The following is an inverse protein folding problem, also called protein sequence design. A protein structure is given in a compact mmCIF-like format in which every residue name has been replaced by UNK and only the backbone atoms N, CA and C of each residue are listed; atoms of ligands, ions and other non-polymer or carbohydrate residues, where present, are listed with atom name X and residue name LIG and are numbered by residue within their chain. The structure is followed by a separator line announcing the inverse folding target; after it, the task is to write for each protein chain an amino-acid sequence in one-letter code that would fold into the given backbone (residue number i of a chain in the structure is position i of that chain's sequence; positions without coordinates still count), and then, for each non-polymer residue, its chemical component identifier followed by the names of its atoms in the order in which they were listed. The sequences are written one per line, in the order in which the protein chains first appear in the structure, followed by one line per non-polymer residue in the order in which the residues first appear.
data_IF_494047612954
#
_entry.id   IF_494047612954
#
_cell.length_a   1.000
_cell.length_b   1.000
_cell.length_c   1.000
_cell.angle_alpha   90.00
_cell.angle_beta   90.00
_cell.angle_gamma   90.00
#
_symmetry.space_group_name_H-M   'P 1'
#
loop_
_entity.id
_entity.type
_entity.pdbx_description
1 polymer ?
#
# COMPACT_ATOMS: atom_id res chain seq x y z
N UNK A 1 -29.77 29.82 -11.44
CA UNK A 1 -28.96 29.23 -12.31
C UNK A 1 -27.42 29.97 -13.06
N UNK A 2 -27.66 30.80 -14.16
CA UNK A 2 -26.30 31.00 -14.31
C UNK A 2 -25.03 31.61 -13.39
N UNK A 3 -25.70 32.32 -12.11
CA UNK A 3 -24.52 32.46 -11.29
C UNK A 3 -23.86 31.38 -10.23
N UNK A 4 -24.55 29.80 -10.04
CA UNK A 4 -23.87 29.04 -10.13
C UNK A 4 -23.02 28.30 -11.26
N UNK A 5 -23.41 28.26 -12.00
CA UNK A 5 -22.65 27.78 -13.33
C UNK A 5 -21.44 28.48 -13.68
N UNK A 6 -21.38 30.29 -13.02
CA UNK A 6 -20.38 30.96 -13.28
C UNK A 6 -19.24 30.66 -12.14
N UNK A 7 -19.72 30.18 -11.09
CA UNK A 7 -19.22 29.77 -9.52
C UNK A 7 -18.48 28.55 -9.92
N UNK A 8 -19.11 27.22 -10.76
CA UNK A 8 -18.55 25.90 -10.60
C UNK A 8 -17.74 26.27 -11.86
N UNK A 9 -17.78 26.73 -13.02
CA UNK A 9 -16.71 27.12 -13.69
C UNK A 9 -15.25 27.42 -13.08
N UNK A 10 -15.47 28.29 -12.60
CA UNK A 10 -13.99 29.42 -11.88
C UNK A 10 -13.56 27.52 -10.77
N UNK A 11 -14.26 27.19 -10.14
CA UNK A 11 -13.93 25.90 -9.72
C UNK A 11 -13.04 24.75 -10.54
N UNK A 12 -13.69 24.58 -11.60
CA UNK A 12 -13.32 23.89 -12.35
C UNK A 12 -11.58 24.27 -12.91
N UNK A 13 -11.51 25.75 -12.57
CA UNK A 13 -10.59 26.08 -13.46
C UNK A 13 -9.41 26.12 -12.35
N UNK A 14 -9.14 25.94 -10.95
CA UNK A 14 -8.45 25.87 -9.62
C UNK A 14 -7.78 24.31 -10.09
N UNK A 15 -6.07 24.49 -10.08
CA UNK A 15 -5.54 23.52 -9.88
C UNK A 15 -5.30 22.51 -8.94
N UNK A 16 -6.01 22.96 -7.59
CA UNK A 16 -6.77 22.25 -6.38
C UNK A 16 -7.72 21.50 -6.16
N UNK A 17 -9.37 21.84 -7.51
CA UNK A 17 -10.18 21.24 -7.95
C UNK A 17 -10.15 19.89 -7.75
N UNK A 18 -10.75 19.19 -7.17
CA UNK A 18 -11.12 17.51 -7.74
C UNK A 18 -12.34 17.24 -7.40
N UNK A 19 -12.54 16.09 -8.67
CA UNK A 19 -14.15 15.33 -9.13
C UNK A 19 -15.10 15.63 -7.40
N UNK A 20 -14.40 15.32 -6.26
CA UNK A 20 -15.06 15.16 -5.05
C UNK A 20 -15.52 16.35 -4.75
N UNK A 21 -14.20 17.57 -5.01
CA UNK A 21 -14.64 18.69 -4.72
C UNK A 21 -16.00 19.25 -5.23
N UNK A 22 -16.07 18.94 -6.58
CA UNK A 22 -16.88 19.65 -7.16
C UNK A 22 -18.23 18.61 -7.01
N UNK A 23 -18.62 17.39 -6.47
CA UNK A 23 -19.55 16.42 -5.95
C UNK A 23 -19.74 17.34 -4.96
N UNK A 24 -19.00 17.84 -4.08
CA UNK A 24 -19.55 18.00 -2.86
C UNK A 24 -20.38 19.44 -3.11
N UNK A 25 -19.65 20.07 -3.67
CA UNK A 25 -20.24 21.62 -3.83
C UNK A 25 -21.65 21.77 -4.90
N UNK A 26 -22.21 20.57 -5.24
CA UNK A 26 -23.39 20.23 -6.16
C UNK A 26 -24.06 19.43 -5.47
N UNK A 27 -23.87 19.08 -4.09
CA UNK A 27 -25.03 18.66 -2.90
C UNK A 27 -25.43 19.68 -2.56
N UNK A 28 -26.96 19.76 -2.12
CA UNK A 28 -27.96 20.71 -1.18
C UNK A 28 -27.57 20.33 0.16
N UNK A 29 -26.84 19.02 0.73
CA UNK A 29 -26.58 18.75 2.09
C UNK A 29 -25.23 18.66 2.46
N UNK A 30 -24.72 19.49 3.03
CA UNK A 30 -23.10 19.86 3.02
C UNK A 30 -22.90 19.12 4.89
N UNK A 31 -22.03 18.23 4.92
CA UNK A 31 -21.57 17.98 6.34
C UNK A 31 -19.92 19.14 6.62
N UNK A 32 -19.88 19.31 7.76
CA UNK A 32 -18.54 19.79 7.88
C UNK A 32 -17.60 19.01 8.92
N UNK A 33 -16.46 18.14 8.16
CA UNK A 33 -15.26 17.61 9.01
C UNK A 33 -14.11 18.01 9.34
N UNK A 34 -13.82 18.06 10.34
CA UNK A 34 -12.28 18.33 10.91
C UNK A 34 -11.24 16.98 10.36
N UNK A 35 -10.24 17.25 10.01
CA UNK A 35 -8.88 16.67 9.71
C UNK A 35 -7.66 17.85 10.12
N UNK A 36 -6.82 17.51 11.07
CA UNK A 36 -5.50 18.00 11.06
C UNK A 36 -6.12 19.44 11.60
N UNK A 37 -6.71 20.06 12.19
CA UNK A 37 -7.52 21.65 12.51
C UNK A 37 -7.85 22.46 11.16
N UNK A 38 -8.42 21.57 10.18
CA UNK A 38 -8.74 21.85 8.69
C UNK A 38 -10.27 21.74 8.37
N UNK A 39 -11.13 22.42 8.67
CA UNK A 39 -12.81 22.09 7.99
C UNK A 39 -12.76 21.81 6.49
N UNK A 40 -12.97 20.85 6.38
CA UNK A 40 -13.77 20.08 4.53
C UNK A 40 -15.28 20.27 4.78
N UNK A 41 -15.93 20.65 3.80
CA UNK A 41 -17.00 20.23 3.65
C UNK A 41 -17.19 18.69 2.47
N UNK A 42 -18.04 18.16 2.89
CA UNK A 42 -18.26 16.56 2.45
C UNK A 42 -19.81 16.72 2.15
N UNK A 43 -20.24 16.46 1.03
CA UNK A 43 -21.65 16.42 0.53
C UNK A 43 -22.68 15.18 1.00
N UNK A 44 -21.83 13.82 0.64
CA UNK A 44 -22.34 12.63 1.19
C UNK A 44 -21.13 11.55 1.02
N UNK A 45 -20.70 11.51 1.88
CA UNK A 45 -19.65 10.53 2.48
C UNK A 45 -20.16 9.19 2.59
N UNK A 46 -18.97 8.37 2.01
CA UNK A 46 -19.38 6.96 1.48
C UNK A 46 -18.90 6.16 3.41
N UNK A 47 -19.70 5.90 4.08
CA UNK A 47 -19.11 5.69 5.84
C UNK A 47 -18.80 4.02 5.60
N UNK A 48 -19.40 3.27 4.67
CA UNK A 48 -19.43 1.48 4.78
C UNK A 48 -18.15 1.33 4.14
N UNK A 49 -17.23 0.43 4.36
CA UNK A 49 -16.25 -0.17 4.32
C UNK A 49 -16.16 -1.78 4.58
N UNK A 50 -16.69 -2.01 3.36
CA UNK A 50 -16.48 -3.76 3.12
C UNK A 50 -15.33 -3.79 2.36
N UNK A 51 -13.79 -3.86 2.39
CA UNK A 51 -12.79 -4.34 1.14
C UNK A 51 -12.12 -4.69 2.45
N UNK A 52 -11.29 -4.28 2.94
CA UNK A 52 -10.22 -4.42 4.36
C UNK A 52 -10.61 -5.61 4.90
N UNK A 53 -9.58 -6.56 5.61
CA UNK A 53 -9.92 -7.13 6.68
C UNK A 53 -9.62 -5.93 8.22
N UNK A 54 -9.78 -6.57 9.54
CA UNK A 54 -10.54 -5.33 10.54
C UNK A 54 -9.44 -4.28 10.75
N UNK A 55 -7.76 -5.25 10.85
CA UNK A 55 -6.96 -4.40 11.55
C UNK A 55 -6.53 -3.20 10.41
N UNK A 56 -6.55 -3.78 9.31
CA UNK A 56 -6.05 -2.78 8.01
C UNK A 56 -6.38 -1.70 7.81
N UNK A 57 -8.39 -2.19 8.37
CA UNK A 57 -9.51 -0.85 8.21
C UNK A 57 -8.87 0.18 10.08
N UNK A 58 -8.85 -0.51 10.49
CA UNK A 58 -8.63 0.58 11.36
C UNK A 58 -7.61 1.41 11.33
N UNK A 59 -6.27 1.09 10.47
CA UNK A 59 -5.06 1.91 10.04
C UNK A 59 -5.18 2.97 9.02
N UNK A 60 -6.67 2.79 8.36
CA UNK A 60 -6.90 3.45 7.24
C UNK A 60 -8.08 4.58 8.27
N UNK A 61 -8.92 4.09 8.82
CA UNK A 61 -9.78 4.95 9.40
C UNK A 61 -9.66 5.85 10.50
N UNK A 62 -8.23 5.37 10.91
CA UNK A 62 -7.72 6.44 12.08
C UNK A 62 -6.91 7.23 11.65
N UNK A 63 -6.04 7.34 10.36
CA UNK A 63 -5.11 8.31 9.98
C UNK A 63 -5.74 9.08 8.37
N UNK A 64 -7.23 8.74 7.88
CA UNK A 64 -7.37 9.73 6.96
C UNK A 64 -9.49 9.90 7.05
N UNK A 65 -9.61 9.33 8.12
CA UNK A 65 -11.05 9.17 8.26
C UNK A 65 -11.79 9.81 9.53
N UNK A 66 -10.66 9.89 10.94
CA UNK A 66 -10.96 9.89 12.08
C UNK A 66 -11.73 9.34 12.64
N UNK A 67 -12.06 8.13 12.31
CA UNK A 67 -12.61 6.77 13.06
C UNK A 67 -14.28 7.16 12.91
N UNK A 68 -14.40 7.85 11.76
CA UNK A 68 -15.97 7.62 11.19
C UNK A 68 -16.45 6.98 10.31
N UNK A 69 -15.82 5.74 9.83
CA UNK A 69 -16.41 5.16 8.57
C UNK A 69 -16.48 3.67 10.13
N UNK A 70 -17.65 2.93 8.86
CA UNK A 70 -18.01 1.48 9.73
C UNK A 70 -17.53 0.42 9.16
N UNK A 71 -16.95 -0.49 9.71
CA UNK A 71 -16.48 -1.81 9.10
C UNK A 71 -17.51 -2.41 8.85
N UNK A 72 -17.69 -3.51 7.97
CA UNK A 72 -18.69 -3.79 6.87
C UNK A 72 -18.08 -5.25 6.25
N UNK A 73 -16.98 -5.83 6.71
CA UNK A 73 -16.27 -6.63 6.20
C UNK A 73 -16.40 -8.33 6.79
N UNK A 74 -16.80 -9.05 6.04
CA UNK A 74 -16.37 -10.64 6.82
C UNK A 74 -14.78 -10.43 7.18
N UNK A 75 -14.87 -10.94 8.37
CA UNK A 75 -13.45 -11.36 9.27
C UNK A 75 -13.54 -12.29 8.67
N UNK A 76 -11.77 -12.74 8.11
CA UNK A 76 -11.06 -14.05 7.87
C UNK A 76 -10.42 -14.22 9.22
N UNK A 77 -9.99 -15.81 9.90
CA UNK A 77 -9.05 -16.22 10.77
C UNK A 77 -7.38 -15.96 10.31
N UNK A 78 -7.45 -15.95 8.96
CA UNK A 78 -6.19 -16.33 8.90
C UNK A 78 -5.51 -14.90 8.12
N UNK A 79 -5.71 -13.94 8.83
CA UNK A 79 -6.05 -12.20 7.85
C UNK A 79 -4.52 -11.93 8.76
N UNK A 80 -3.60 -11.07 7.76
CA UNK A 80 -2.23 -11.19 8.16
C UNK A 80 -1.79 -9.16 8.39
N UNK A 81 -2.02 -8.65 9.50
CA UNK A 81 -1.22 -7.08 9.24
C UNK A 81 -0.17 -7.14 10.00
N UNK A 82 1.17 -7.37 9.44
CA UNK A 82 2.18 -7.18 10.03
C UNK A 82 3.36 -5.74 10.07
N UNK A 83 3.80 -5.51 10.71
CA UNK A 83 5.37 -4.75 10.22
C UNK A 83 6.49 -5.75 10.56
N UNK A 84 7.17 -5.90 9.41
CA UNK A 84 8.62 -6.03 9.38
C UNK A 84 9.49 -5.10 9.37
N UNK A 85 10.43 -5.56 10.82
CA UNK A 85 11.49 -4.51 11.19
C UNK A 85 12.62 -4.66 10.27
N UNK A 86 13.18 -4.27 9.34
CA UNK A 86 14.54 -4.55 8.57
C UNK A 86 15.46 -3.02 7.89
N UNK A 87 16.50 -3.43 9.20
CA UNK A 87 17.55 -2.18 8.72
C UNK A 87 18.14 -2.57 7.88
N UNK A 88 18.90 -1.63 7.33
CA UNK A 88 19.95 -2.05 5.80
C UNK A 88 19.95 -0.54 5.48
N UNK A 89 21.04 -0.83 4.04
CA UNK A 89 21.68 0.86 3.71
C UNK A 89 21.09 0.87 2.50
N UNK A 90 20.73 2.55 2.15
CA UNK A 90 19.85 2.61 1.06
C UNK A 90 21.47 2.55 -0.07
N UNK A 91 20.89 2.13 -1.20
CA UNK A 91 21.37 2.23 -2.43
C UNK A 91 20.58 3.17 -3.85
N UNK A 92 21.13 3.67 -4.82
CA UNK A 92 20.75 4.66 -5.81
C UNK A 92 19.31 5.37 -5.18
N UNK A 93 19.26 6.14 -3.96
CA UNK A 93 18.26 6.31 -3.53
C UNK A 93 17.22 5.85 -3.18
N UNK A 94 16.89 5.66 -1.26
CA UNK A 94 16.13 4.83 -0.79
C UNK A 94 16.15 3.53 -0.53
N UNK A 95 16.51 3.01 -1.95
CA UNK A 95 16.15 1.37 -2.01
C UNK A 95 17.23 0.73 -1.21
N UNK A 96 16.97 0.11 -0.22
CA UNK A 96 17.58 -1.10 0.79
C UNK A 96 16.88 -2.44 0.47
N UNK A 97 18.46 -3.02 -0.35
CA UNK A 97 18.23 -4.66 -1.04
C UNK A 97 18.48 -5.60 0.74
N UNK A 98 18.51 -5.10 1.08
CA UNK A 98 17.89 -6.00 3.13
C UNK A 98 16.33 -6.29 2.67
N UNK A 99 15.53 -5.19 2.84
CA UNK A 99 13.83 -5.32 2.43
C UNK A 99 13.65 -5.95 1.78
N UNK A 100 14.07 -5.71 0.13
CA UNK A 100 14.19 -6.64 -0.97
C UNK A 100 14.46 -8.26 -0.73
N UNK A 101 15.18 -8.47 0.10
CA UNK A 101 15.53 -10.13 0.54
C UNK A 101 14.70 -10.77 1.09
N UNK A 102 14.13 -9.87 2.07
CA UNK A 102 12.93 -10.10 3.42
C UNK A 102 11.59 -10.31 2.96
N UNK A 103 11.13 -9.24 1.74
CA UNK A 103 9.95 -10.07 1.27
C UNK A 103 10.05 -11.29 0.27
N UNK A 104 11.13 -10.97 -0.30
CA UNK A 104 11.13 -12.48 -1.15
C UNK A 104 10.33 -13.88 -0.85
N UNK A 105 10.92 -14.27 0.70
CA UNK A 105 9.87 -15.39 0.87
C UNK A 105 7.98 -15.43 0.78
N UNK A 106 7.67 -13.99 1.01
CA UNK A 106 6.49 -13.89 1.04
C UNK A 106 6.20 -14.07 -0.41
N UNK A 107 6.90 -13.49 -1.33
CA UNK A 107 6.33 -13.78 -2.82
C UNK A 107 6.25 -15.42 -3.17
N UNK A 108 7.17 -16.06 -2.69
CA UNK A 108 7.34 -17.44 -3.13
C UNK A 108 6.01 -17.92 -2.45
N UNK A 109 6.07 -17.88 -1.41
CA UNK A 109 4.54 -18.52 -0.72
C UNK A 109 3.50 -17.72 -1.39
N UNK A 110 3.12 -16.45 -1.67
CA UNK A 110 1.55 -16.38 -2.60
C UNK A 110 1.77 -16.99 -3.85
N UNK A 111 2.97 -16.90 -4.61
CA UNK A 111 2.65 -18.28 -5.96
C UNK A 111 2.79 -19.34 -5.66
N UNK A 112 3.08 -19.87 -4.65
CA UNK A 112 3.13 -21.07 -3.81
C UNK A 112 1.19 -21.62 -4.00
N UNK A 113 1.20 -20.72 -2.96
CA UNK A 113 -0.34 -20.69 -2.13
C UNK A 113 -1.41 -20.68 -3.78
N UNK A 114 -0.87 -19.57 -4.54
CA UNK A 114 -2.02 -19.33 -5.51
C UNK A 114 -2.13 -20.60 -6.73
N UNK A 115 -0.78 -21.49 -6.72
CA UNK A 115 -0.49 -23.08 -7.67
C UNK A 115 -1.68 -23.89 -7.09
N UNK A 116 -1.52 -23.63 -6.02
CA UNK A 116 -1.56 -25.09 -5.42
C UNK A 116 -3.38 -24.62 -5.40
N UNK A 117 -3.36 -23.51 -5.08
CA UNK A 117 -5.19 -23.43 -5.48
C UNK A 117 -6.23 -23.17 -7.11
N UNK A 118 -5.26 -22.81 -7.31
CA UNK A 118 -6.02 -22.55 -8.91
C UNK A 118 -4.89 -22.92 -10.48
N UNK A 119 -4.04 -23.57 -9.80
CA UNK A 119 -3.25 -24.16 -10.72
C UNK A 119 -1.81 -23.71 -11.64
N UNK A 120 -0.91 -23.70 -11.73
CA UNK A 120 0.45 -23.31 -12.05
C UNK A 120 0.57 -22.04 -12.89
N UNK A 121 -0.38 -21.90 -13.51
CA UNK A 121 -0.40 -20.51 -14.62
C UNK A 121 -1.21 -19.12 -13.56
N UNK A 122 -1.38 -19.37 -12.56
CA UNK A 122 -2.25 -18.50 -12.07
C UNK A 122 -1.31 -16.74 -11.69
N UNK A 123 -1.35 -16.27 -11.36
CA UNK A 123 -0.55 -15.27 -10.51
C UNK A 123 -1.37 -14.68 -9.81
N UNK A 124 -0.10 -14.86 -8.26
CA UNK A 124 -1.11 -14.87 -7.25
C UNK A 124 -2.01 -13.21 -7.16
N UNK A 125 -3.38 -12.71 -6.15
CA UNK A 125 -3.21 -11.41 -6.44
C UNK A 125 -2.08 -10.74 -5.14
N UNK A 126 -1.38 -10.24 -5.57
CA UNK A 126 -0.34 -9.78 -4.16
C UNK A 126 0.24 -8.47 -4.88
N UNK A 127 0.44 -7.73 -5.02
CA UNK A 127 1.20 -6.15 -5.12
C UNK A 127 1.82 -5.80 -3.87
N UNK A 128 3.19 -5.05 -4.34
CA UNK A 128 4.24 -4.31 -4.20
C UNK A 128 4.27 -3.23 -4.16
N UNK A 129 3.99 -2.35 -3.19
CA UNK A 129 3.80 -0.76 -3.31
C UNK A 129 4.74 -0.56 -2.31
N UNK A 130 5.52 0.62 -3.14
CA UNK A 130 6.26 1.71 -2.46
C UNK A 130 6.00 2.94 -2.60
N UNK A 131 6.19 4.04 -1.83
CA UNK A 131 5.83 5.48 -2.12
C UNK A 131 7.59 6.11 -2.75
N UNK A 132 8.68 5.25 -3.18
CA UNK A 132 9.57 6.04 -4.07
C UNK A 132 9.50 5.36 -5.36
N UNK A 133 9.83 5.87 -6.69
CA UNK A 133 10.33 5.36 -7.98
C UNK A 133 11.42 4.75 -7.86
N UNK A 134 12.84 5.42 -6.90
CA UNK A 134 13.82 4.19 -6.85
C UNK A 134 13.51 2.73 -6.09
N UNK A 135 12.69 3.38 -5.22
CA UNK A 135 12.86 1.96 -4.36
C UNK A 135 11.98 0.75 -5.50
N UNK A 136 10.48 1.21 -5.77
CA UNK A 136 9.86 0.26 -7.49
C UNK A 136 11.14 -0.09 -8.36
N UNK A 137 12.09 0.45 -8.36
CA UNK A 137 12.62 0.18 -9.82
C UNK A 137 13.82 -0.61 -9.24
N UNK A 138 14.39 -0.51 -8.01
CA UNK A 138 15.61 -1.59 -7.51
C UNK A 138 14.32 -2.34 -6.94
N UNK A 139 13.83 -2.53 -6.30
CA UNK A 139 12.70 -4.17 -6.41
C UNK A 139 12.06 -4.81 -7.66
N UNK A 140 12.60 -3.87 -8.59
CA UNK A 140 11.79 -4.41 -9.77
C UNK A 140 12.79 -5.30 -10.55
N UNK A 141 14.11 -4.50 -10.39
CA UNK A 141 15.27 -4.97 -11.09
C UNK A 141 15.56 -6.30 -10.00
N UNK A 142 15.89 -5.80 -9.22
CA UNK A 142 16.71 -7.03 -8.01
C UNK A 142 15.63 -8.39 -8.28
N UNK A 143 14.22 -8.13 -8.90
CA UNK A 143 13.29 -9.85 -8.55
C UNK A 143 13.34 -10.55 -9.73
N UNK A 144 14.10 -9.25 -10.99
CA UNK A 144 14.18 -9.90 -12.41
C UNK A 144 15.30 -10.67 -12.70
N UNK A 145 16.31 -10.24 -11.49
CA UNK A 145 17.51 -10.96 -12.17
C UNK A 145 17.99 -11.66 -10.76
N UNK A 146 16.67 -12.53 -9.95
CA UNK A 146 16.61 -12.72 -9.01
C UNK A 146 16.79 -14.31 -9.80
N UNK A 147 18.11 -15.59 -9.39
CA UNK A 147 17.98 -16.94 -9.85
C UNK A 147 17.08 -17.68 -8.85
N UNK A 148 17.37 -17.38 -7.26
CA UNK A 148 16.99 -17.41 -6.63
C UNK A 148 15.26 -18.07 -6.47
N UNK A 149 14.73 -16.63 -6.71
CA UNK A 149 13.49 -16.43 -7.30
C UNK A 149 12.55 -17.24 -8.29
N UNK A 150 13.04 -17.69 -9.19
CA UNK A 150 12.72 -18.45 -10.35
C UNK A 150 12.97 -19.82 -9.77
N UNK A 151 13.76 -19.76 -9.64
CA UNK A 151 14.18 -21.42 -8.90
C UNK A 151 13.43 -22.28 -8.16
N UNK A 152 12.97 -21.36 -6.86
CA UNK A 152 12.15 -21.72 -5.99
C UNK A 152 11.03 -21.33 -6.17
N UNK A 153 10.29 -21.18 -7.66
CA UNK A 153 8.64 -21.55 -7.79
C UNK A 153 9.27 -22.07 -9.20
N UNK A 154 9.65 -22.12 -10.01
CA UNK A 154 9.47 -22.56 -11.27
C UNK A 154 10.26 -23.80 -11.55
N UNK A 155 9.94 -25.24 -12.25
CA UNK A 155 10.84 -26.10 -12.74
C UNK A 155 11.89 -25.02 -13.37
N UNK A 156 12.95 -26.08 -13.67
CA UNK A 156 14.66 -25.48 -14.39
C UNK A 156 13.88 -25.71 -16.07
N UNK A 157 13.17 -25.87 -16.64
CA UNK A 157 12.70 -25.60 -17.52
C UNK A 157 11.62 -25.16 -17.96
N UNK A 158 10.54 -24.56 -17.26
CA UNK A 158 9.45 -23.89 -17.16
C UNK A 158 9.65 -22.48 -17.49
N UNK A 159 9.71 -22.04 -18.85
CA UNK A 159 9.43 -21.20 -19.57
C UNK A 159 8.25 -20.24 -19.42
N UNK A 160 6.73 -20.69 -19.12
CA UNK A 160 6.00 -20.10 -19.57
C UNK A 160 6.03 -19.38 -18.04
N UNK A 161 6.02 -20.29 -16.44
CA UNK A 161 6.42 -20.11 -15.51
C UNK A 161 6.97 -18.79 -15.59
N UNK A 162 8.66 -18.60 -15.64
CA UNK A 162 9.51 -17.83 -15.86
C UNK A 162 8.82 -16.43 -16.27
N UNK A 163 8.03 -16.59 -17.49
CA UNK A 163 7.43 -15.71 -18.30
C UNK A 163 6.57 -14.94 -16.90
N UNK A 164 5.51 -15.58 -16.71
CA UNK A 164 4.71 -15.30 -15.50
C UNK A 164 4.89 -14.33 -14.64
N UNK A 165 6.52 -15.01 -13.67
CA UNK A 165 7.19 -13.96 -13.11
C UNK A 165 7.16 -12.75 -13.14
N UNK A 166 8.01 -12.80 -14.13
CA UNK A 166 8.37 -11.60 -15.17
C UNK A 166 7.59 -10.71 -15.54
N UNK A 167 6.28 -11.30 -16.18
CA UNK A 167 4.84 -9.80 -16.20
C UNK A 167 4.18 -9.62 -14.85
N UNK A 168 4.20 -10.41 -13.97
CA UNK A 168 3.78 -9.86 -12.45
C UNK A 168 4.80 -8.92 -11.96
N UNK A 169 6.14 -9.38 -11.88
CA UNK A 169 7.47 -8.21 -11.91
C UNK A 169 6.93 -6.18 -12.02
N UNK A 170 6.34 -6.78 -13.83
CA UNK A 170 5.91 -5.36 -14.46
C UNK A 170 5.00 -4.85 -13.96
N UNK A 171 3.92 -5.77 -14.04
CA UNK A 171 2.20 -5.39 -13.29
C UNK A 171 2.09 -5.23 -12.14
N UNK A 172 2.69 -5.80 -10.89
CA UNK A 172 2.83 -5.94 -9.72
C UNK A 172 3.97 -5.29 -8.70
N UNK A 173 4.55 -4.20 -9.35
CA UNK A 173 5.39 -3.62 -8.34
C UNK A 173 5.24 -2.41 -9.02
N UNK A 174 5.42 -1.64 -8.22
CA UNK A 174 4.37 -0.35 -8.39
C UNK A 174 5.03 0.99 -7.25
N UNK A 175 4.60 2.13 -7.67
CA UNK A 175 4.12 3.05 -6.92
C UNK A 175 2.80 3.52 -6.31
N UNK A 176 2.23 4.12 -5.36
CA UNK A 176 1.35 3.86 -5.04
C UNK A 176 -0.09 4.61 -6.03
N UNK A 177 0.59 5.48 -6.78
CA UNK A 177 0.00 6.11 -7.86
C UNK A 177 -0.44 5.02 -8.97
N UNK A 178 0.52 4.08 -9.67
CA UNK A 178 0.26 2.76 -10.05
C UNK A 178 -1.22 2.20 -9.70
N UNK A 179 -1.43 2.04 -8.59
CA UNK A 179 -2.25 1.16 -8.04
C UNK A 179 -3.62 1.67 -7.36
N UNK A 180 -3.91 2.74 -7.88
CA UNK A 180 -4.96 4.00 -7.59
C UNK A 180 -6.06 3.42 -8.20
N UNK A 181 -6.95 2.82 -7.03
CA UNK A 181 -8.26 1.95 -7.91
C UNK A 181 -8.22 0.62 -7.94
N UNK A 182 -7.10 0.14 -7.77
CA UNK A 182 -6.68 -1.40 -7.85
C UNK A 182 -6.98 -1.89 -6.17
N UNK A 183 -6.87 -3.41 -5.97
CA UNK A 183 -7.23 -4.21 -5.05
C UNK A 183 -6.17 -5.61 -5.15
N UNK A 184 -5.71 -5.79 -4.13
CA UNK A 184 -5.34 -7.19 -4.20
C UNK A 184 -5.36 -8.24 -2.69
N UNK A 185 -5.67 -9.38 -2.79
CA UNK A 185 -5.64 -10.39 -1.73
C UNK A 185 -4.56 -10.22 -0.35
N UNK A 186 -3.25 -9.90 -1.09
CA UNK A 186 -1.92 -9.31 -0.25
C UNK A 186 -1.03 -8.10 -0.49
N UNK A 187 -1.04 -7.29 0.07
CA UNK A 187 0.04 -6.04 -0.28
C UNK A 187 0.82 -5.87 0.76
N UNK A 188 1.97 -5.67 -0.38
CA UNK A 188 3.34 -5.25 0.48
C UNK A 188 3.51 -3.97 0.20
N UNK A 189 3.58 -3.13 1.36
CA UNK A 189 4.26 -2.06 1.42
C UNK A 189 5.81 -1.88 1.98
N UNK A 190 6.91 -1.67 0.61
CA UNK A 190 8.04 -1.59 0.85
C UNK A 190 8.30 0.13 1.13
N UNK A 191 8.67 0.35 2.39
CA UNK A 191 9.07 1.93 2.32
C UNK A 191 10.41 2.09 1.99
N UNK A 192 11.51 1.27 2.15
CA UNK A 192 12.86 1.75 1.78
C UNK A 192 13.48 2.79 2.95
N UNK A 193 14.48 3.39 2.29
CA UNK A 193 15.02 4.52 3.36
C UNK A 193 15.82 3.54 4.29
N UNK A 194 17.44 4.11 4.47
CA UNK A 194 18.00 4.10 5.27
C UNK A 194 17.83 4.85 6.68
N UNK A 195 18.63 4.24 7.93
CA UNK A 195 18.40 5.10 9.14
C UNK A 195 19.37 6.44 9.24
N UNK A 196 20.04 6.75 7.86
CA UNK A 196 20.62 7.69 7.83
C UNK A 196 19.65 9.25 7.78
N UNK A 197 20.97 10.54 7.99
CA UNK A 197 20.16 11.38 8.29
C UNK A 197 19.55 12.18 6.52
N UNK A 198 20.54 11.87 5.75
CA UNK A 198 20.34 12.34 4.24
C UNK A 198 18.94 12.24 3.74
N UNK A 199 18.26 11.36 4.18
CA UNK A 199 16.90 10.74 3.59
C UNK A 199 16.06 11.24 4.47
N UNK A 200 16.08 12.13 4.94
CA UNK A 200 14.85 12.76 6.21
C UNK A 200 13.83 13.73 5.49
N UNK A 201 14.13 14.51 3.87
CA UNK A 201 13.06 14.72 3.54
C UNK A 201 12.08 13.84 2.41
N UNK A 202 12.86 13.12 3.01
CA UNK A 202 11.86 11.74 1.47
C UNK A 202 10.96 10.86 2.87
N UNK A 203 11.32 11.25 3.92
CA UNK A 203 10.18 10.77 4.86
C UNK A 203 9.80 11.74 5.31
N UNK A 204 9.83 12.97 5.61
CA UNK A 204 9.13 14.15 5.84
C UNK A 204 8.23 14.18 3.87
N UNK A 205 8.17 13.89 3.34
CA UNK A 205 7.26 14.33 2.34
C UNK A 205 6.22 12.82 2.43
N UNK A 206 6.33 11.57 2.60
CA UNK A 206 5.57 10.42 2.28
C UNK A 206 4.95 10.69 3.84
N UNK A 207 5.42 11.43 5.16
CA UNK A 207 4.41 11.45 5.89
C UNK A 207 3.48 12.50 6.11
N UNK A 208 4.02 13.85 5.23
CA UNK A 208 3.17 15.00 4.95
C UNK A 208 1.86 14.84 5.07
N UNK A 209 1.32 14.07 4.94
CA UNK A 209 -0.30 13.55 4.77
C UNK A 209 -0.61 12.25 4.19
N UNK A 210 -1.58 11.70 5.05
CA UNK A 210 -2.36 10.75 5.12
C UNK A 210 -2.49 9.89 3.71
N UNK A 211 -2.35 10.44 3.14
CA UNK A 211 -3.17 9.97 1.74
C UNK A 211 -1.78 8.58 0.78
N UNK A 212 -0.81 9.36 1.33
CA UNK A 212 0.25 8.29 1.01
C UNK A 212 -0.08 6.75 1.43
N UNK A 213 -0.24 6.69 2.87
CA UNK A 213 -0.32 5.12 3.51
C UNK A 213 -1.85 4.72 3.69
N UNK A 214 -2.62 6.11 2.97
CA UNK A 214 -4.04 5.80 3.34
C UNK A 214 -4.50 4.52 1.75
N UNK A 215 -3.82 5.20 1.06
CA UNK A 215 -4.05 4.45 -0.73
C UNK A 215 -3.01 3.66 -0.78
N UNK A 216 -2.24 3.24 0.01
CA UNK A 216 -1.21 1.65 -0.30
C UNK A 216 -1.61 0.56 1.14
N UNK A 217 -2.62 1.10 1.97
CA UNK A 217 -3.18 0.08 3.06
C UNK A 217 -4.47 0.15 2.57
N UNK A 218 -5.61 0.65 1.84
CA UNK A 218 -6.57 0.51 1.57
C UNK A 218 -6.57 -0.60 0.06
N UNK A 219 -5.08 -1.29 -0.12
CA UNK A 219 -4.98 -1.80 -1.65
C UNK A 219 -5.58 -3.55 -1.30
N UNK A 220 -5.33 -3.85 0.12
CA UNK A 220 -5.13 -4.57 0.32
C UNK A 220 -6.70 -5.33 0.83
N UNK A 221 -7.07 -6.43 0.71
CA UNK A 221 -8.31 -6.90 1.36
C UNK A 221 -7.92 -8.12 2.27
N UNK A 222 -7.55 -8.65 2.04
CA UNK A 222 -6.95 -9.73 3.37
C UNK A 222 -5.05 -9.41 4.19
N UNK A 223 -4.37 -9.48 3.47
CA UNK A 223 -3.16 -9.17 4.38
C UNK A 223 -2.23 -7.99 4.04
N UNK A 224 -2.16 -7.25 4.81
CA UNK A 224 -0.49 -6.12 4.96
C UNK A 224 0.69 -6.40 6.04
N UNK A 225 1.37 -6.01 4.70
CA UNK A 225 3.03 -6.64 5.08
C UNK A 225 3.65 -4.95 5.11
N UNK A 226 4.02 -4.31 5.81
CA UNK A 226 4.85 -3.14 5.83
C UNK A 226 6.20 -3.43 6.18
N UNK A 227 7.17 -3.25 5.23
CA UNK A 227 8.46 -3.85 5.42
C UNK A 227 9.25 -2.62 5.31
N UNK A 228 9.54 -2.06 6.33
CA UNK A 228 10.95 -1.17 6.75
C UNK A 228 11.74 -0.85 8.12
N UNK A 229 12.86 0.33 8.24
CA UNK A 229 13.29 0.07 9.40
C UNK A 229 12.32 1.33 10.26
N UNK A 230 12.16 0.64 11.51
CA UNK A 230 10.94 0.86 12.55
C UNK A 230 11.86 2.13 13.28
N UNK A 231 13.00 2.17 13.24
CA UNK A 231 13.59 3.17 14.18
C UNK A 231 13.68 4.08 12.82
N UNK A 232 13.05 4.93 12.03
CA UNK A 232 13.23 5.20 11.07
C UNK A 232 11.55 6.06 10.27
N UNK A 233 10.91 5.19 10.43
CA UNK A 233 9.41 5.29 10.54
C UNK A 233 8.33 5.22 11.51
N UNK A 234 8.84 4.46 12.67
CA UNK A 234 7.85 4.20 13.42
C UNK A 234 6.81 5.36 14.27
N UNK A 235 8.01 6.34 14.78
CA UNK A 235 7.56 7.30 14.93
C UNK A 235 7.08 8.99 14.18
N UNK A 236 6.72 8.63 13.15
CA UNK A 236 6.26 9.17 12.38
C UNK A 236 4.82 9.57 12.18
N UNK A 237 4.18 10.50 11.87
CA UNK A 237 2.57 10.98 11.50
C UNK A 237 2.20 9.87 10.90
N UNK A 238 1.19 9.51 10.90
CA UNK A 238 0.42 8.06 10.26
C UNK A 238 1.09 6.55 10.25
N UNK A 239 2.43 6.43 10.04
CA UNK A 239 3.11 5.48 10.15
C UNK A 239 3.44 4.74 11.64
N UNK A 240 3.50 5.81 12.77
CA UNK A 240 3.49 5.08 13.79
C UNK A 240 1.24 4.47 14.57
N UNK A 241 0.91 5.01 13.88
CA UNK A 241 -1.02 4.22 14.27
C UNK A 241 -0.34 2.70 13.14
N UNK A 242 0.25 3.02 12.03
CA UNK A 242 0.22 1.33 11.21
C UNK A 242 0.99 1.05 12.13
N UNK A 243 1.82 1.28 12.91
CA UNK A 243 3.19 0.27 13.62
C UNK A 243 2.54 -0.11 14.42
N UNK A 244 1.44 0.94 15.32
CA UNK A 244 1.00 0.08 16.77
C UNK A 244 -0.19 -0.83 16.29
N UNK A 245 -0.71 -0.92 15.84
CA UNK A 245 -2.14 -1.84 15.17
C UNK A 245 -1.24 -3.29 14.54
N UNK A 246 -0.32 -2.63 13.64
CA UNK A 246 0.60 -4.15 13.28
C UNK A 246 1.09 -5.09 13.59
N UNK A 247 1.07 -6.27 13.85
CA UNK A 247 1.63 -7.64 14.45
C UNK A 247 3.44 -6.94 14.36
N UNK A 248 4.61 -7.00 15.35
CA UNK A 248 5.85 -6.95 15.00
C UNK A 248 6.33 -8.27 14.64
N UNK A 249 6.73 -8.57 13.17
CA UNK A 249 7.40 -9.62 13.00
C UNK A 249 8.98 -9.32 13.08
N UNK A 250 10.01 -10.01 13.25
CA UNK A 250 11.24 -10.09 13.25
C UNK A 250 11.18 -11.57 12.43
N UNK A 251 10.41 -12.71 12.12
CA UNK A 251 10.48 -13.81 11.48
C UNK A 251 8.58 -13.77 10.71
N UNK A 252 9.52 -14.09 9.84
CA UNK A 252 7.86 -14.55 9.08
C UNK A 252 7.84 -15.84 9.88
N UNK A 253 6.61 -15.95 10.54
CA UNK A 253 6.15 -17.18 10.60
C UNK A 253 5.30 -17.99 9.18
N UNK A 254 5.77 -18.05 8.42
CA UNK A 254 5.33 -19.08 7.38
C UNK A 254 4.53 -19.93 8.08
N UNK A 255 3.85 -20.00 8.02
CA UNK A 255 2.32 -21.19 7.94
C UNK A 255 2.56 -21.98 7.00
N UNK A 256 3.16 -22.71 6.62
CA UNK A 256 2.99 -23.80 5.31
C UNK A 256 2.04 -24.99 5.65
N UNK A 257 0.79 -24.30 5.37
CA UNK A 257 -0.18 -25.17 5.17
C UNK A 257 -0.68 -26.09 4.39
#
# INVERSE_FOLDING_TARGET
FLKNYYKQSAFIASKTTSVQSLADAANNYIGIRELDGTNFYVGSPLLVHGRCQKRIFDIANIIAYNETMIYNTVDREESVCAWIDVKGQSQNKHFVLEQAKRILPIIKNEFIASWNKNGKSEIPSLFIISPFRNVKAGLASYYRDNDFLYHNICESNDVECKQNIKDWIRDNIGTIHTFQGKEADTVIICLGVDSGEKENGAVEWACGRPNILNVAVTRAKNNLYIVGDADKWASKPYFSTAYELCEKCTDIKISVS
#
